data_IF_662704751946
#
_entry.id   IF_662704751946
#
_cell.length_a   1.000
_cell.length_b   1.000
_cell.length_c   1.000
_cell.angle_alpha   90.00
_cell.angle_beta   90.00
_cell.angle_gamma   90.00
#
_symmetry.space_group_name_H-M   'P 1'
#
loop_
_entity.id
_entity.type
_entity.pdbx_description
1 polymer ?
#
# COMPACT_ATOMS: atom_id res chain seq x y z
N UNK A 1 -35.06 -6.72 11.13
CA UNK A 1 -34.20 -6.62 9.82
C UNK A 1 -33.21 -7.10 10.61
N UNK A 2 -32.35 -7.81 8.98
CA UNK A 2 -30.62 -8.25 9.14
C UNK A 2 -29.67 -7.20 8.45
N UNK A 3 -28.86 -6.39 9.24
CA UNK A 3 -27.59 -5.21 9.08
C UNK A 3 -26.65 -5.62 8.88
N UNK A 4 -25.79 -5.98 7.83
CA UNK A 4 -24.44 -6.19 7.79
C UNK A 4 -23.78 -5.18 6.89
N UNK A 5 -22.25 -5.30 7.78
CA UNK A 5 -21.59 -3.84 7.16
C UNK A 5 -20.82 -4.91 5.80
N UNK A 6 -20.75 -3.38 4.99
CA UNK A 6 -19.85 -3.91 3.46
C UNK A 6 -18.69 -3.92 3.70
N UNK A 7 -18.15 -3.67 5.02
CA UNK A 7 -16.79 -3.99 5.04
C UNK A 7 -16.36 -5.68 5.46
N UNK A 8 -17.58 -6.66 5.71
CA UNK A 8 -17.42 -8.05 5.99
C UNK A 8 -17.85 -9.03 4.44
N UNK A 9 -17.98 -8.20 3.11
CA UNK A 9 -18.11 -8.82 2.09
C UNK A 9 -16.99 -9.02 1.61
N UNK A 10 -16.95 -10.52 0.82
CA UNK A 10 -15.87 -10.62 -0.05
C UNK A 10 -16.24 -10.06 -1.74
N UNK A 11 -15.42 -10.23 -2.64
CA UNK A 11 -15.16 -9.02 -3.94
C UNK A 11 -17.25 -10.28 -4.59
N UNK A 12 -17.59 -11.32 -4.09
CA UNK A 12 -18.51 -11.86 -4.96
C UNK A 12 -19.68 -10.88 -3.95
N UNK A 13 -19.74 -10.79 -2.98
CA UNK A 13 -20.97 -10.33 -1.94
C UNK A 13 -21.12 -8.86 -2.93
N UNK A 14 -19.99 -8.09 -2.52
CA UNK A 14 -20.07 -6.68 -3.00
C UNK A 14 -20.24 -6.70 -4.65
N UNK A 15 -19.98 -7.44 -5.61
CA UNK A 15 -20.48 -7.21 -6.73
C UNK A 15 -21.92 -7.00 -6.77
N UNK A 16 -22.79 -8.09 -6.14
CA UNK A 16 -23.79 -8.58 -6.64
C UNK A 16 -24.75 -6.98 -5.88
N UNK A 17 -24.07 -6.43 -5.27
CA UNK A 17 -24.57 -4.86 -4.72
C UNK A 17 -24.17 -3.81 -5.75
N UNK A 18 -23.15 -4.14 -6.29
CA UNK A 18 -23.46 -3.01 -7.77
C UNK A 18 -24.86 -2.75 -8.22
N UNK A 19 -24.58 -1.30 -8.44
CA UNK A 19 -26.36 -0.93 -8.63
C UNK A 19 -27.33 -0.63 -7.91
N UNK A 20 -27.03 -1.47 -6.57
CA UNK A 20 -28.01 -0.74 -5.27
C UNK A 20 -28.06 0.89 -4.90
N UNK A 21 -29.12 0.94 -4.65
CA UNK A 21 -29.35 2.37 -4.18
C UNK A 21 -28.84 2.57 -2.84
N UNK A 22 -27.88 3.69 -2.58
CA UNK A 22 -27.43 4.39 -1.30
C UNK A 22 -28.23 5.38 -0.88
N UNK A 23 -28.17 5.34 0.26
CA UNK A 23 -29.07 6.24 1.01
C UNK A 23 -28.07 6.53 2.28
N UNK A 24 -28.57 8.18 2.86
CA UNK A 24 -27.40 8.64 3.74
C UNK A 24 -28.31 7.63 4.56
N UNK A 25 -28.21 8.79 6.70
CA UNK A 25 -28.47 8.13 7.65
C UNK A 25 -30.43 8.95 7.96
N UNK A 26 -30.47 9.67 7.19
CA UNK A 26 -31.98 10.54 7.15
C UNK A 26 -32.71 9.60 5.85
N UNK A 27 -32.10 8.56 5.41
CA UNK A 27 -32.86 8.11 3.89
C UNK A 27 -32.85 9.02 2.68
N UNK A 28 -32.04 9.72 2.61
CA UNK A 28 -32.11 10.27 1.65
C UNK A 28 -30.80 9.68 1.00
N UNK A 29 -31.55 10.06 -0.89
CA UNK A 29 -31.13 9.42 -2.00
C UNK A 29 -29.84 9.77 -2.29
N UNK A 30 -28.45 9.29 -2.09
CA UNK A 30 -27.24 10.08 -2.35
C UNK A 30 -26.59 9.89 -3.80
N UNK A 31 -27.07 8.65 -3.98
CA UNK A 31 -26.93 7.65 -5.77
C UNK A 31 -26.99 5.85 -5.50
N UNK A 32 -26.20 5.92 -6.59
CA UNK A 32 -26.05 4.31 -6.71
C UNK A 32 -24.87 3.40 -6.23
N UNK A 33 -24.07 2.39 -6.14
CA UNK A 33 -23.43 1.79 -5.57
C UNK A 33 -22.72 1.37 -7.46
N UNK A 34 -21.32 2.26 -7.83
CA UNK A 34 -20.64 1.87 -8.64
C UNK A 34 -19.10 1.76 -8.60
N UNK A 35 -18.15 0.51 -8.39
CA UNK A 35 -16.91 0.56 -8.24
C UNK A 35 -16.82 0.27 -6.90
N UNK A 36 -16.22 -1.27 -6.65
CA UNK A 36 -15.55 -1.40 -5.48
C UNK A 36 -13.99 -1.66 -4.94
N UNK A 37 -13.17 -1.71 -4.06
CA UNK A 37 -11.96 -1.96 -4.11
C UNK A 37 -11.92 -2.62 -2.75
N UNK A 38 -11.09 -3.61 -3.45
CA UNK A 38 -10.53 -4.86 -2.17
C UNK A 38 -9.44 -4.84 -1.41
N UNK A 39 -9.63 -5.01 0.11
CA UNK A 39 -7.98 -5.00 0.52
C UNK A 39 -7.47 -6.50 0.37
N UNK A 40 -6.32 -6.57 -0.39
CA UNK A 40 -5.58 -7.41 -0.76
C UNK A 40 -4.81 -8.13 0.84
N UNK A 41 -4.91 -7.73 1.43
CA UNK A 41 -4.34 -8.42 3.17
C UNK A 41 -5.95 -9.22 3.52
N UNK A 42 -6.83 -8.57 3.75
CA UNK A 42 -8.06 -9.10 4.43
C UNK A 42 -8.92 -10.29 3.28
N UNK A 43 -8.90 -9.89 1.82
CA UNK A 43 -9.65 -10.21 0.81
C UNK A 43 -10.99 -9.83 1.49
N UNK A 44 -11.78 -8.46 1.72
CA UNK A 44 -12.74 -8.26 2.16
C UNK A 44 -12.95 -6.64 1.05
N UNK A 45 -14.17 -5.89 0.99
CA UNK A 45 -14.09 -4.92 0.42
C UNK A 45 -13.63 -3.76 1.51
N UNK A 46 -12.65 -2.83 1.36
CA UNK A 46 -12.24 -1.86 1.88
C UNK A 46 -13.08 -0.74 1.46
N UNK A 47 -13.41 -0.23 0.59
CA UNK A 47 -13.76 1.22 0.14
C UNK A 47 -14.95 0.85 -1.46
N UNK A 48 -16.01 1.57 -1.20
CA UNK A 48 -17.46 1.34 -1.59
C UNK A 48 -17.47 2.87 -2.77
N UNK A 49 -17.57 3.29 -4.19
CA UNK A 49 -17.67 4.00 -5.12
C UNK A 49 -19.34 4.10 -4.81
N UNK A 50 -19.70 5.78 -4.96
CA UNK A 50 -21.29 5.53 -5.08
C UNK A 50 -21.31 6.95 -6.21
N UNK A 51 -21.64 6.31 -7.04
CA UNK A 51 -22.27 7.36 -8.46
C UNK A 51 -23.28 8.21 -7.80
N UNK A 52 -22.98 9.67 -7.51
CA UNK A 52 -23.97 10.57 -7.05
C UNK A 52 -24.62 11.28 -8.19
N UNK A 53 -24.50 11.19 -9.60
CA UNK A 53 -24.62 11.78 -10.40
C UNK A 53 -24.83 10.80 -11.76
N UNK A 54 -25.73 11.08 -12.88
CA UNK A 54 -26.04 10.58 -13.86
C UNK A 54 -25.36 10.88 -15.00
N UNK A 55 -23.86 11.01 -14.95
CA UNK A 55 -22.95 11.32 -16.03
C UNK A 55 -22.16 10.17 -15.50
N UNK A 56 -21.61 9.55 -17.06
CA UNK A 56 -20.42 8.33 -16.59
C UNK A 56 -19.23 9.37 -16.10
N UNK A 57 -18.14 8.69 -15.37
CA UNK A 57 -16.90 8.97 -15.05
C UNK A 57 -16.46 8.18 -13.75
N UNK A 58 -16.53 9.20 -12.89
CA UNK A 58 -15.83 9.52 -11.55
C UNK A 58 -16.81 9.16 -10.34
N UNK A 59 -16.65 8.44 -9.20
CA UNK A 59 -17.52 8.03 -7.99
C UNK A 59 -16.99 8.23 -7.06
N UNK A 60 -17.91 8.66 -6.40
CA UNK A 60 -17.87 9.03 -4.95
C UNK A 60 -16.89 8.01 -3.84
N UNK A 61 -15.66 7.85 -3.13
CA UNK A 61 -14.96 7.04 -2.85
C UNK A 61 -15.51 6.98 -1.07
N UNK A 62 -16.24 5.79 -0.42
CA UNK A 62 -16.33 5.92 0.84
C UNK A 62 -15.73 4.78 1.21
N UNK A 63 -15.02 4.95 2.59
CA UNK A 63 -14.61 3.16 3.66
C UNK A 63 -16.31 2.59 3.76
N UNK A 64 -15.61 1.29 3.73
CA UNK A 64 -16.51 0.44 3.44
C UNK A 64 -17.14 0.26 4.85
N UNK A 65 -16.33 -0.06 6.05
CA UNK A 65 -16.50 -0.16 7.20
C UNK A 65 -17.80 1.16 7.58
N UNK A 66 -18.01 1.95 6.95
CA UNK A 66 -19.26 3.20 7.55
C UNK A 66 -20.32 3.29 6.54
N UNK A 67 -20.30 1.66 5.84
CA UNK A 67 -21.76 1.35 4.86
C UNK A 67 -22.31 0.19 5.22
N UNK A 68 -23.47 0.42 5.53
CA UNK A 68 -24.19 -0.87 6.41
C UNK A 68 -24.99 -1.30 4.88
N UNK A 69 -25.20 -2.39 5.01
CA UNK A 69 -26.20 -3.21 4.02
C UNK A 69 -27.34 -3.42 4.40
N UNK A 70 -28.48 -3.31 4.04
CA UNK A 70 -29.80 -3.06 4.80
C UNK A 70 -31.15 -4.18 3.88
N UNK A 71 -31.77 -4.51 4.29
CA UNK A 71 -33.21 -5.33 3.35
C UNK A 71 -32.41 -6.44 2.95
N UNK A 72 -31.65 -7.14 2.98
CA UNK A 72 -31.15 -8.18 2.71
C UNK A 72 -30.15 -7.88 1.14
N UNK A 73 -29.61 -6.74 0.75
CA UNK A 73 -29.11 -6.33 0.38
C UNK A 73 -30.00 -5.11 -1.09
N UNK A 74 -30.71 -4.57 -0.58
CA UNK A 74 -32.25 -3.90 -1.64
C UNK A 74 -31.62 -2.46 -1.15
N UNK A 75 -30.80 -2.41 -0.21
CA UNK A 75 -30.47 -0.87 0.24
C UNK A 75 -29.11 -0.54 0.74
N UNK A 76 -28.52 0.30 0.73
CA UNK A 76 -26.98 0.90 0.93
C UNK A 76 -27.12 2.40 1.86
N UNK A 77 -26.92 1.80 3.21
CA UNK A 77 -26.40 2.98 3.92
C UNK A 77 -25.44 3.48 4.37
N UNK A 78 -25.42 4.71 4.33
CA UNK A 78 -23.67 5.64 4.80
C UNK A 78 -24.09 6.20 5.82
N UNK A 79 -23.34 5.99 7.20
CA UNK A 79 -23.39 7.10 8.03
C UNK A 79 -22.83 8.39 8.45
N UNK A 80 -23.16 9.10 6.67
CA UNK A 80 -22.81 10.43 6.77
C UNK A 80 -23.80 11.27 5.66
N UNK A 81 -24.42 11.94 5.85
CA UNK A 81 -25.25 13.00 5.21
C UNK A 81 -24.67 13.02 3.49
N UNK A 82 -26.02 13.11 2.77
CA UNK A 82 -26.05 13.19 1.39
C UNK A 82 -25.20 14.22 0.89
N UNK A 83 -24.63 15.57 1.42
CA UNK A 83 -24.04 16.67 1.20
C UNK A 83 -22.95 16.33 1.17
N UNK A 84 -22.63 15.54 2.33
CA UNK A 84 -21.05 15.45 2.82
C UNK A 84 -20.41 14.23 1.53
N UNK A 85 -20.96 13.09 1.52
CA UNK A 85 -21.01 11.99 0.29
C UNK A 85 -20.21 12.84 -0.97
N UNK A 86 -20.93 13.74 -1.29
CA UNK A 86 -21.20 14.21 -2.59
C UNK A 86 -19.83 15.08 -2.92
N UNK A 87 -19.17 15.34 -1.46
CA UNK A 87 -18.25 16.22 -1.56
C UNK A 87 -16.69 15.34 -1.27
N UNK A 88 -16.89 13.88 -1.40
CA UNK A 88 -15.74 13.26 -1.25
C UNK A 88 -14.75 13.21 -2.52
N UNK A 89 -13.48 12.45 -2.40
CA UNK A 89 -12.65 12.27 -3.19
C UNK A 89 -13.35 11.27 -3.79
N UNK A 90 -12.75 11.30 -5.61
CA UNK A 90 -13.90 10.84 -6.29
C UNK A 90 -12.62 10.39 -7.57
N UNK A 91 -12.56 9.07 -7.86
CA UNK A 91 -11.82 8.31 -8.80
C UNK A 91 -13.00 7.92 -9.76
N UNK A 92 -11.99 6.74 -10.88
CA UNK A 92 -12.44 6.18 -12.23
C UNK A 92 -12.74 4.69 -11.06
N UNK A 93 -14.04 4.14 -11.14
CA UNK A 93 -14.10 2.43 -10.96
C UNK A 93 -13.51 1.75 -11.46
N UNK A 94 -12.45 1.94 -12.66
CA UNK A 94 -12.02 0.97 -13.90
C UNK A 94 -10.64 1.00 -12.97
N UNK A 95 -9.86 1.40 -12.32
CA UNK A 95 -8.98 1.89 -11.64
C UNK A 95 -8.81 1.41 -10.47
N UNK A 96 -7.66 1.07 -10.10
CA UNK A 96 -6.80 0.50 -8.44
C UNK A 96 -7.10 1.86 -7.78
N UNK A 97 -7.35 2.33 -6.64
CA UNK A 97 -6.67 3.17 -5.70
C UNK A 97 -5.22 3.18 -5.46
N UNK A 98 -4.48 4.33 -5.56
CA UNK A 98 -3.37 4.28 -5.05
C UNK A 98 -3.27 4.44 -3.47
N UNK A 99 -2.30 3.97 -2.87
CA UNK A 99 -2.07 4.16 -1.65
C UNK A 99 -2.23 5.27 -0.75
N UNK A 100 -2.24 6.65 -1.69
CA UNK A 100 -2.22 8.00 -1.05
C UNK A 100 -3.70 8.52 -1.64
N UNK A 101 -4.01 7.66 -2.28
CA UNK A 101 -5.94 8.10 -2.58
C UNK A 101 -6.34 7.33 -1.78
N UNK A 102 -6.25 6.13 -0.91
CA UNK A 102 -6.74 5.50 -0.33
C UNK A 102 -6.61 6.27 1.07
N UNK A 103 -5.39 6.80 1.45
CA UNK A 103 -5.37 7.39 2.49
C UNK A 103 -5.69 9.40 2.53
N UNK A 104 -6.27 9.92 1.16
CA UNK A 104 -7.01 10.85 0.91
C UNK A 104 -8.82 10.55 1.43
N UNK A 105 -9.16 9.74 0.95
CA UNK A 105 -10.70 9.01 1.34
C UNK A 105 -10.52 9.33 2.88
N UNK A 106 -9.48 8.24 3.27
CA UNK A 106 -9.54 7.85 5.09
C UNK A 106 -9.73 9.53 5.45
N UNK A 107 -8.54 9.95 5.15
CA UNK A 107 -8.13 11.23 5.94
C UNK A 107 -9.70 12.28 5.81
N UNK A 108 -10.32 12.22 4.69
CA UNK A 108 -11.67 13.00 4.18
C UNK A 108 -12.84 12.45 5.08
N UNK A 109 -12.91 11.14 5.76
CA UNK A 109 -13.79 10.84 6.58
C UNK A 109 -13.52 10.56 7.85
N UNK A 110 -12.12 11.01 8.77
CA UNK A 110 -11.71 11.58 9.88
C UNK A 110 -11.21 10.26 10.18
N UNK A 111 -10.82 9.07 9.45
CA UNK A 111 -10.32 7.67 9.49
C UNK A 111 -8.71 8.32 9.35
N UNK A 112 -7.97 8.94 10.15
CA UNK A 112 -6.92 8.80 10.38
C UNK A 112 -6.39 7.54 11.14
N UNK A 113 -5.48 6.85 10.41
CA UNK A 113 -4.69 6.15 11.16
C UNK A 113 -3.77 6.74 11.69
N UNK A 114 -3.26 6.92 13.08
CA UNK A 114 -2.66 7.51 14.21
C UNK A 114 -1.25 7.21 13.11
N UNK A 115 -0.67 8.08 12.38
CA UNK A 115 0.98 8.22 11.81
C UNK A 115 1.32 8.16 13.53
N UNK A 116 2.07 6.66 13.63
CA UNK A 116 2.58 6.64 14.99
C UNK A 116 2.90 7.96 15.22
N UNK A 117 2.50 9.02 15.83
CA UNK A 117 3.27 10.38 16.02
C UNK A 117 4.33 10.06 17.15
N UNK A 118 5.80 10.20 16.41
CA UNK A 118 6.33 10.29 17.58
C UNK A 118 6.43 11.02 18.40
N UNK A 119 4.92 11.89 19.53
CA UNK A 119 4.52 12.79 20.15
C UNK A 119 5.11 12.49 21.80
N UNK A 120 6.11 11.71 21.78
CA UNK A 120 7.10 11.34 22.54
C UNK A 120 8.21 11.36 22.87
N UNK A 121 8.66 12.15 21.85
CA UNK A 121 9.52 13.39 22.19
C UNK A 121 9.48 14.34 22.71
N UNK A 122 9.30 14.10 24.43
CA UNK A 122 9.54 14.91 25.55
C UNK A 122 10.69 16.01 25.23
N UNK A 123 9.96 17.09 24.86
CA UNK A 123 11.15 18.16 24.83
C UNK A 123 12.08 18.11 26.02
N UNK A 124 13.28 16.86 26.18
CA UNK A 124 13.49 16.68 27.50
C UNK A 124 14.56 18.29 27.30
N UNK A 125 14.51 18.66 28.58
CA UNK A 125 15.34 19.93 28.56
C UNK A 125 16.81 19.21 29.09
N UNK A 126 18.16 19.57 28.89
CA UNK A 126 19.16 19.20 28.44
C UNK A 126 19.79 18.76 29.49
N UNK A 127 18.90 19.06 31.19
CA UNK A 127 19.38 19.09 32.68
C UNK A 127 18.55 18.08 32.83
N UNK A 128 17.78 17.14 32.25
CA UNK A 128 17.30 15.83 32.59
C UNK A 128 17.78 14.59 31.95
N UNK A 129 18.64 15.24 30.68
CA UNK A 129 19.19 13.76 30.21
C UNK A 129 20.68 13.13 31.29
N UNK A 130 20.77 14.31 31.63
CA UNK A 130 22.01 13.83 32.70
C UNK A 130 22.21 12.59 34.02
N UNK A 131 20.63 12.95 34.20
CA UNK A 131 19.75 12.25 35.57
C UNK A 131 19.58 10.71 35.29
N UNK A 132 19.18 10.44 33.76
CA UNK A 132 19.00 9.34 33.18
C UNK A 132 19.98 8.02 33.42
N UNK A 133 21.67 9.04 32.96
CA UNK A 133 22.39 7.93 32.87
C UNK A 133 22.81 6.96 34.52
N UNK A 134 22.22 7.45 35.28
CA UNK A 134 22.86 7.12 36.82
C UNK A 134 22.06 6.06 37.62
N UNK A 135 20.73 6.17 37.39
CA UNK A 135 19.49 5.49 37.88
C UNK A 135 19.37 3.77 37.34
N UNK A 136 19.66 3.64 36.17
CA UNK A 136 19.18 1.95 35.56
C UNK A 136 20.49 0.93 35.19
N UNK A 137 21.25 0.35 35.97
CA UNK A 137 21.71 -0.70 35.97
C UNK A 137 22.11 -0.88 37.29
N UNK A 138 21.71 -1.76 37.68
CA UNK A 138 21.93 -3.42 37.03
C UNK A 138 21.07 -4.52 38.13
N UNK A 139 21.06 -5.81 38.11
CA UNK A 139 22.02 -6.99 37.35
C UNK A 139 21.67 -7.70 36.54
N UNK A 140 20.53 -7.85 35.93
CA UNK A 140 20.23 -8.77 35.01
C UNK A 140 20.77 -9.21 33.18
N UNK A 141 21.26 -7.67 33.12
CA UNK A 141 21.88 -7.73 31.46
C UNK A 141 23.30 -7.98 31.12
N UNK A 142 24.05 -7.93 32.03
CA UNK A 142 25.37 -8.01 31.73
C UNK A 142 25.86 -9.71 31.62
N UNK A 143 24.90 -10.43 31.82
CA UNK A 143 24.76 -11.72 31.87
C UNK A 143 24.79 -12.36 30.44
N UNK A 144 23.69 -11.79 29.20
CA UNK A 144 23.44 -12.06 27.81
C UNK A 144 24.14 -11.52 26.62
N UNK A 145 25.13 -10.28 27.44
CA UNK A 145 26.21 -9.79 26.42
C UNK A 145 26.94 -10.75 25.97
N UNK A 146 27.78 -10.53 27.81
CA UNK A 146 29.05 -11.73 27.41
C UNK A 146 29.14 -13.10 26.98
N UNK A 147 27.60 -13.73 27.42
CA UNK A 147 27.49 -15.14 26.64
C UNK A 147 27.08 -15.30 25.03
N UNK A 148 26.39 -13.73 24.43
CA UNK A 148 26.83 -13.65 23.19
C UNK A 148 27.94 -12.91 22.52
N UNK A 149 28.65 -12.51 23.07
CA UNK A 149 30.01 -12.27 22.53
C UNK A 149 30.97 -13.40 22.25
N UNK A 150 31.09 -14.46 23.37
CA UNK A 150 31.48 -15.78 23.63
C UNK A 150 31.00 -16.75 22.37
N UNK A 151 30.18 -16.83 22.31
CA UNK A 151 29.40 -17.47 21.20
C UNK A 151 30.02 -16.67 19.67
N UNK A 152 30.08 -15.90 19.74
CA UNK A 152 30.61 -15.43 18.27
C UNK A 152 32.03 -15.25 18.22
N UNK A 153 32.79 -15.09 19.15
CA UNK A 153 34.20 -15.69 19.39
C UNK A 153 34.58 -16.93 18.63
N UNK A 154 33.68 -18.00 19.10
CA UNK A 154 33.70 -19.66 18.81
C UNK A 154 33.30 -20.22 18.03
N UNK A 155 32.41 -19.30 17.09
CA UNK A 155 32.17 -19.09 16.16
C UNK A 155 33.31 -18.45 14.76
N UNK A 156 33.57 -17.82 15.25
CA UNK A 156 34.83 -17.30 14.58
C UNK A 156 35.95 -17.68 14.25
N UNK A 157 36.17 -18.66 15.22
CA UNK A 157 37.50 -19.84 15.64
C UNK A 157 37.00 -20.89 14.81
N UNK A 158 35.76 -20.91 14.61
CA UNK A 158 35.44 -22.63 13.50
C UNK A 158 35.56 -21.82 11.99
N UNK A 159 35.21 -20.97 11.30
CA UNK A 159 35.59 -20.78 9.94
C UNK A 159 37.10 -20.56 9.52
N UNK A 160 37.77 -20.18 10.26
CA UNK A 160 39.37 -20.05 10.10
C UNK A 160 40.24 -21.43 9.78
N UNK A 161 39.32 -23.03 10.31
CA UNK A 161 39.47 -24.07 9.87
C UNK A 161 38.79 -24.64 8.54
N UNK A 162 38.06 -24.05 7.73
CA UNK A 162 37.69 -24.45 6.73
C UNK A 162 38.25 -24.01 5.74
N UNK A 163 38.66 -22.98 5.70
CA UNK A 163 39.50 -22.57 3.88
C UNK A 163 40.92 -23.14 3.88
N UNK A 164 41.62 -24.09 4.62
CA UNK A 164 42.48 -24.66 4.37
C UNK A 164 42.30 -25.97 3.94
N UNK A 165 41.70 -26.64 3.63
CA UNK A 165 41.00 -27.77 2.01
C UNK A 165 41.51 -27.11 0.71
N UNK A 166 42.58 -27.61 0.34
CA UNK A 166 42.68 -27.71 -0.58
C UNK A 166 41.58 -28.36 -1.60
N UNK A 167 40.53 -27.83 -2.59
CA UNK A 167 39.58 -28.07 -3.42
C UNK A 167 38.58 -28.21 -4.12
N UNK A 168 38.35 -26.82 -4.11
CA UNK A 168 37.49 -25.90 -4.81
C UNK A 168 36.99 -25.45 -6.21
N UNK A 169 37.12 -25.91 -7.22
CA UNK A 169 37.32 -24.99 -8.48
C UNK A 169 36.12 -24.40 -8.32
N UNK A 170 35.73 -23.12 -8.44
CA UNK A 170 34.59 -22.60 -8.88
C UNK A 170 34.85 -22.31 -10.60
N UNK A 171 33.69 -22.63 -11.67
CA UNK A 171 33.44 -22.59 -12.41
C UNK A 171 33.12 -21.21 -12.74
N UNK A 172 33.57 -20.26 -13.13
CA UNK A 172 33.46 -19.08 -13.60
C UNK A 172 32.18 -19.03 -14.20
N UNK A 173 31.21 -18.34 -13.58
CA UNK A 173 30.47 -17.42 -14.24
C UNK A 173 30.64 -16.15 -14.44
N UNK A 174 30.38 -15.96 -16.05
CA UNK A 174 31.46 -14.55 -16.29
C UNK A 174 29.95 -13.33 -16.11
N UNK A 175 31.03 -12.61 -15.74
CA UNK A 175 30.12 -11.02 -15.49
C UNK A 175 29.89 -10.52 -16.65
N UNK A 176 28.15 -10.29 -17.14
CA UNK A 176 27.73 -9.96 -18.01
C UNK A 176 27.59 -8.47 -17.64
N UNK A 177 28.28 -7.54 -18.22
CA UNK A 177 28.97 -6.11 -18.06
C UNK A 177 27.04 -5.43 -18.89
N UNK A 178 26.31 -4.90 -17.81
CA UNK A 178 25.54 -4.16 -17.99
C UNK A 178 25.07 -3.37 -19.25
N UNK A 179 26.93 -2.59 -18.86
CA UNK A 179 26.80 -1.42 -19.44
C UNK A 179 27.15 -1.52 -20.85
N UNK A 180 27.58 -2.82 -21.14
CA UNK A 180 27.80 -2.86 -22.83
C UNK A 180 26.35 -3.11 -23.54
N UNK A 181 25.53 -3.91 -23.16
CA UNK A 181 24.24 -4.27 -23.66
C UNK A 181 23.34 -2.97 -24.25
N UNK A 182 23.52 -1.83 -22.98
CA UNK A 182 22.84 -0.59 -23.20
C UNK A 182 23.38 0.19 -24.51
N UNK A 183 25.08 -0.15 -24.67
CA UNK A 183 25.20 0.85 -25.78
C UNK A 183 25.07 0.07 -27.15
N UNK A 184 25.16 -1.03 -27.10
CA UNK A 184 24.46 -2.20 -28.40
C UNK A 184 23.17 -1.58 -28.90
N UNK A 185 22.27 -1.39 -27.58
CA UNK A 185 21.06 -1.29 -28.24
C UNK A 185 20.94 -0.06 -28.85
N UNK A 186 21.18 1.11 -28.17
CA UNK A 186 21.23 2.51 -28.90
C UNK A 186 21.86 2.62 -30.26
N UNK A 187 23.24 1.59 -30.63
CA UNK A 187 23.68 1.98 -31.69
C UNK A 187 22.96 1.28 -33.02
N UNK A 188 22.19 0.26 -32.53
CA UNK A 188 21.09 -0.38 -33.41
C UNK A 188 19.74 0.29 -33.75
N UNK A 189 19.95 1.06 -32.79
CA UNK A 189 18.50 2.15 -33.11
C UNK A 189 18.78 3.07 -34.09
N UNK A 190 19.96 3.73 -33.64
CA UNK A 190 20.93 5.37 -34.70
C UNK A 190 20.59 4.39 -36.30
N UNK A 191 21.18 3.39 -36.57
CA UNK A 191 21.18 2.51 -37.64
C UNK A 191 20.12 2.55 -38.66
N UNK A 192 18.76 1.84 -37.67
CA UNK A 192 17.52 1.21 -38.68
C UNK A 192 17.08 3.13 -38.75
N UNK A 193 17.02 3.95 -38.28
CA UNK A 193 16.41 5.59 -38.09
C UNK A 193 17.42 6.35 -39.93
N UNK A 194 18.76 5.80 -39.91
CA UNK A 194 19.19 6.42 -40.78
C UNK A 194 18.85 5.30 -42.00
N UNK A 195 18.38 4.31 -42.04
CA UNK A 195 18.04 3.29 -43.55
C UNK A 195 16.83 3.48 -43.76
N UNK A 196 15.73 4.09 -42.74
CA UNK A 196 14.40 4.55 -43.39
C UNK A 196 14.55 6.09 -43.82
N UNK A 197 15.39 6.51 -43.79
CA UNK A 197 15.30 7.72 -44.19
C UNK A 197 16.22 7.97 -45.73
N UNK A 198 16.72 6.99 -46.23
CA UNK A 198 17.23 6.73 -47.21
C UNK A 198 16.24 6.00 -48.12
N UNK A 199 14.86 5.51 -47.84
CA UNK A 199 13.89 4.76 -48.66
C UNK A 199 13.12 5.57 -48.89
N UNK A 200 12.75 6.82 -47.93
CA UNK A 200 11.61 7.90 -48.33
C UNK A 200 12.21 8.87 -49.38
N UNK A 201 13.52 9.02 -49.82
CA UNK A 201 14.07 9.73 -50.63
C UNK A 201 14.10 9.48 -52.35
N UNK A 202 13.54 8.44 -52.47
CA UNK A 202 13.94 8.10 -54.02
C UNK A 202 12.82 7.90 -54.89
N UNK A 203 11.49 8.49 -54.68
CA UNK A 203 10.73 8.77 -56.04
C UNK A 203 10.96 10.48 -56.30
N UNK A 204 11.54 10.19 -57.23
CA UNK A 204 11.46 11.31 -58.42
C UNK A 204 11.69 10.45 -59.88
#
# INVERSE_FOLDING_TARGET
MKTQRFDSLDEDGGRKLSGQKVVDQDDESVGTVDGIWMDPSTHRVAFVGVKTSWLPGKVQVVPAGDVEVVNEGELIKVGYPAAFVKKAPSFFPENELAELEKEEVNAYFGRFLPLRRVSSLKEMRPEEAANLQNSELQPEAQDRTRRAEQERLDLERGEQTFFDQKGFVTDSLPEVDASKELLRTQEEAKVRNRQDRLKEGSLD
#
